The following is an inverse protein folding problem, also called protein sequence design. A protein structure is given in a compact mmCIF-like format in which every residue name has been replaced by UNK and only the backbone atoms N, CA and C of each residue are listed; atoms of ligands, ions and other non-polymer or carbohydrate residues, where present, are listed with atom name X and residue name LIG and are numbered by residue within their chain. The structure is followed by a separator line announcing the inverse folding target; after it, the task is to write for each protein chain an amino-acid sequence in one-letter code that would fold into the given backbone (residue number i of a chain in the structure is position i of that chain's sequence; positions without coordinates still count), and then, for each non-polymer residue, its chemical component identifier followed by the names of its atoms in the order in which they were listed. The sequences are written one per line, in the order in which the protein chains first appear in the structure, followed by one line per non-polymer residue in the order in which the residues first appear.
data_IF_526136366299
#
_entry.id   IF_526136366299
#
_cell.length_a   1.000
_cell.length_b   1.000
_cell.length_c   1.000
_cell.angle_alpha   90.00
_cell.angle_beta   90.00
_cell.angle_gamma   90.00
#
_symmetry.space_group_name_H-M   'P 1'
#
loop_
_entity.id
_entity.type
_entity.pdbx_description
1 polymer ?
#
# COMPACT_ATOMS: atom_id res chain seq x y z
N UNK A 1 41.16 64.74 1.64
CA UNK A 1 40.10 64.43 1.47
C UNK A 1 39.75 63.53 0.63
N UNK A 2 39.51 62.16 1.56
CA UNK A 2 37.99 61.85 1.26
C UNK A 2 37.58 61.42 -0.11
N UNK A 3 36.83 60.08 -0.39
CA UNK A 3 36.59 59.00 0.44
C UNK A 3 36.74 57.41 -0.27
N UNK A 4 36.29 56.38 0.99
CA UNK A 4 37.06 55.21 0.17
C UNK A 4 35.07 54.47 0.46
N UNK A 5 34.86 53.89 -0.75
CA UNK A 5 33.13 53.49 -0.99
C UNK A 5 33.62 51.85 -0.91
N UNK A 6 33.51 51.62 0.57
CA UNK A 6 33.01 49.71 0.66
C UNK A 6 32.10 49.37 -0.14
N UNK A 7 32.20 48.11 -0.99
CA UNK A 7 31.11 47.07 -1.80
C UNK A 7 31.13 45.91 -0.93
N UNK A 8 29.97 46.16 -0.43
CA UNK A 8 29.24 44.53 0.36
C UNK A 8 29.05 43.78 -0.24
N UNK A 9 29.27 42.59 -0.28
CA UNK A 9 29.07 41.05 -1.24
C UNK A 9 28.07 41.42 -0.82
N UNK A 10 26.78 40.95 -2.26
CA UNK A 10 25.61 40.62 -2.36
C UNK A 10 25.86 39.27 -2.22
N UNK A 11 24.80 38.94 -1.01
CA UNK A 11 24.64 37.25 -0.72
C UNK A 11 23.60 36.95 -1.95
N UNK A 12 23.93 36.16 -2.80
CA UNK A 12 23.50 35.18 -3.11
C UNK A 12 22.06 34.67 -2.35
N UNK A 13 20.98 34.86 -2.24
CA UNK A 13 19.79 33.54 -1.92
C UNK A 13 19.62 32.76 -2.89
N UNK A 14 20.12 31.98 -2.02
CA UNK A 14 19.52 30.56 -2.40
C UNK A 14 17.83 30.18 -2.70
N UNK A 15 17.27 29.65 -3.89
CA UNK A 15 15.88 29.43 -4.22
C UNK A 15 15.98 28.66 -2.77
N UNK A 16 14.48 29.00 -2.20
CA UNK A 16 13.91 28.05 -0.76
C UNK A 16 13.68 26.43 -1.86
N UNK A 17 14.13 25.22 -1.38
CA UNK A 17 13.22 24.05 -1.93
C UNK A 17 11.92 24.51 -1.65
N UNK A 18 11.08 24.53 -2.78
CA UNK A 18 9.56 24.36 -2.48
C UNK A 18 9.20 22.80 -1.39
N UNK A 19 8.06 23.04 -0.12
CA UNK A 19 8.52 21.31 0.24
C UNK A 19 7.81 20.47 -0.89
N UNK A 20 8.49 19.37 -0.73
CA UNK A 20 7.93 18.66 -2.16
C UNK A 20 6.36 18.33 -1.34
N UNK A 21 5.55 18.04 -2.37
CA UNK A 21 4.17 17.43 -2.40
C UNK A 21 4.44 16.26 -1.79
N UNK A 22 4.11 15.91 -0.90
CA UNK A 22 3.43 14.75 -0.28
C UNK A 22 2.77 13.87 -1.42
N UNK A 23 3.50 13.00 -1.84
CA UNK A 23 2.18 12.56 -2.62
C UNK A 23 1.54 11.37 -1.34
N UNK A 24 0.30 11.96 -1.32
CA UNK A 24 -1.03 11.24 -1.18
C UNK A 24 -1.25 10.14 -1.13
N UNK A 25 -0.30 8.88 -0.81
CA UNK A 25 -0.81 7.25 -1.35
C UNK A 25 -1.91 7.02 -0.91
N UNK A 26 -2.68 7.77 -0.21
CA UNK A 26 -3.99 6.78 0.54
C UNK A 26 -4.88 7.26 -0.25
N UNK A 27 -5.42 8.04 -1.78
CA UNK A 27 -5.95 8.38 -2.99
C UNK A 27 -6.34 7.00 -3.80
N UNK A 28 -5.07 6.62 -4.12
CA UNK A 28 -5.18 5.59 -5.13
C UNK A 28 -5.52 4.30 -5.32
N UNK A 29 -4.93 3.61 -2.89
CA UNK A 29 -5.11 2.91 -2.81
C UNK A 29 -6.48 2.19 -2.25
N UNK A 30 -7.37 3.35 -2.17
CA UNK A 30 -8.63 3.85 -1.91
C UNK A 30 -9.65 3.53 -3.04
N UNK A 31 -8.91 3.92 -4.22
CA UNK A 31 -9.80 3.77 -5.24
C UNK A 31 -10.02 2.24 -6.16
N UNK A 32 -8.52 1.30 -5.86
CA UNK A 32 -8.31 -0.09 -6.01
C UNK A 32 -9.38 -1.13 -5.19
N UNK A 33 -9.47 -0.53 -4.12
CA UNK A 33 -10.13 -1.75 -2.90
C UNK A 33 -11.89 -1.27 -3.30
N UNK A 34 -12.46 -0.12 -3.57
CA UNK A 34 -13.73 0.77 -3.86
C UNK A 34 -13.84 -0.05 -4.94
N UNK A 35 -13.50 -0.17 -5.98
CA UNK A 35 -13.96 -0.71 -7.36
C UNK A 35 -13.58 -2.18 -7.64
N UNK A 36 -12.80 -3.27 -6.92
CA UNK A 36 -12.06 -4.51 -7.10
C UNK A 36 -12.86 -5.21 -6.11
N UNK A 37 -12.84 -4.36 -4.70
CA UNK A 37 -13.55 -5.17 -3.51
C UNK A 37 -15.15 -5.16 -3.16
N UNK A 38 -15.11 -3.36 -2.65
CA UNK A 38 -16.52 -3.24 -1.98
C UNK A 38 -17.59 -3.26 -3.11
N UNK A 39 -17.06 -2.49 -4.32
CA UNK A 39 -18.36 -2.84 -5.90
C UNK A 39 -18.81 -3.67 -5.98
N UNK A 40 -17.87 -4.69 -6.22
CA UNK A 40 -18.19 -6.09 -6.62
C UNK A 40 -19.18 -6.87 -5.78
N UNK A 41 -18.48 -6.97 -4.14
CA UNK A 41 -19.34 -7.28 -2.92
C UNK A 41 -20.42 -7.30 -3.09
N UNK A 42 -20.65 -5.61 -3.05
CA UNK A 42 -22.02 -4.93 -3.16
C UNK A 42 -22.67 -5.39 -4.06
N UNK A 43 -22.72 -5.55 -5.03
CA UNK A 43 -22.90 -5.93 -6.40
C UNK A 43 -23.82 -7.30 -5.87
N UNK A 44 -23.29 -8.27 -5.95
CA UNK A 44 -23.06 -9.83 -5.34
C UNK A 44 -24.23 -9.54 -4.63
N UNK A 45 -23.95 -9.00 -3.17
CA UNK A 45 -25.17 -8.94 -1.84
C UNK A 45 -26.84 -8.40 -2.24
N UNK A 46 -26.60 -7.35 -3.35
CA UNK A 46 -27.81 -6.75 -3.83
C UNK A 46 -28.23 -7.90 -4.79
N UNK A 47 -27.49 -9.05 -6.05
CA UNK A 47 -28.05 -9.64 -6.52
C UNK A 47 -28.48 -10.67 -5.46
N UNK A 48 -28.48 -11.10 -4.56
CA UNK A 48 -28.83 -11.79 -3.67
C UNK A 48 -29.39 -11.87 -2.65
N UNK A 49 -30.37 -10.48 -2.69
CA UNK A 49 -31.66 -9.87 -2.06
C UNK A 49 -31.33 -9.26 -0.68
N UNK A 50 -30.29 -8.66 -0.52
CA UNK A 50 -29.90 -7.59 0.54
C UNK A 50 -30.43 -6.44 -0.12
N UNK A 51 -30.99 -5.61 0.21
CA UNK A 51 -31.78 -4.30 0.73
C UNK A 51 -31.56 -3.60 1.75
N UNK A 52 -32.11 -1.87 1.82
CA UNK A 52 -32.21 -1.11 3.07
C UNK A 52 -32.86 -1.36 4.02
N UNK A 53 -34.16 -2.92 3.58
CA UNK A 53 -35.26 -3.29 4.29
C UNK A 53 -34.69 -4.54 5.45
N UNK A 54 -33.67 -5.23 3.99
CA UNK A 54 -33.26 -6.62 4.42
C UNK A 54 -31.79 -6.59 4.64
N UNK A 55 -31.22 -6.13 5.02
CA UNK A 55 -29.41 -5.68 5.19
C UNK A 55 -28.79 -7.46 5.36
N UNK A 56 -27.53 -7.37 4.64
CA UNK A 56 -26.90 -8.52 4.67
C UNK A 56 -26.13 -8.27 6.05
N UNK A 57 -25.92 -9.71 6.88
CA UNK A 57 -24.64 -9.03 7.71
C UNK A 57 -23.52 -9.78 6.99
N UNK A 58 -22.41 -9.03 7.37
CA UNK A 58 -21.14 -9.01 6.18
C UNK A 58 -19.99 -8.86 7.61
N UNK A 59 -19.74 -10.08 7.80
CA UNK A 59 -18.21 -10.57 8.51
C UNK A 59 -17.03 -9.60 8.17
N UNK A 60 -16.43 -9.20 8.86
CA UNK A 60 -15.12 -7.94 8.37
C UNK A 60 -13.80 -8.98 9.48
N UNK A 61 -12.63 -9.09 9.06
CA UNK A 61 -11.47 -9.59 9.23
C UNK A 61 -10.83 -8.58 9.72
N UNK A 62 -11.11 -7.29 10.45
CA UNK A 62 -10.55 -6.67 11.77
C UNK A 62 -10.19 -7.54 12.53
N UNK A 63 -8.86 -7.31 12.69
CA UNK A 63 -8.08 -7.70 13.88
C UNK A 63 -7.84 -6.50 14.78
N UNK A 64 -7.68 -6.72 16.35
CA UNK A 64 -7.43 -5.69 16.81
C UNK A 64 -5.94 -4.93 16.92
N UNK A 65 -5.12 -5.22 16.30
CA UNK A 65 -3.85 -4.70 16.05
C UNK A 65 -4.73 -3.43 14.77
N UNK A 66 -5.79 -3.69 14.20
CA UNK A 66 -6.86 -2.95 13.17
C UNK A 66 -7.62 -2.15 13.48
N UNK A 67 -8.08 -1.91 14.94
CA UNK A 67 -9.08 -1.28 15.17
C UNK A 67 -9.55 -0.10 14.62
N UNK A 68 -8.57 1.00 14.43
CA UNK A 68 -8.68 2.36 13.77
C UNK A 68 -9.47 2.17 12.59
N UNK A 69 -9.49 0.80 11.74
CA UNK A 69 -10.26 0.69 10.79
C UNK A 69 -11.63 0.61 10.76
N UNK A 70 -11.82 0.47 12.08
CA UNK A 70 -13.58 0.19 12.34
C UNK A 70 -14.65 1.64 11.96
N UNK A 71 -13.67 2.61 12.27
CA UNK A 71 -13.73 4.15 13.02
C UNK A 71 -13.97 4.55 11.45
N UNK A 72 -13.29 4.32 10.65
CA UNK A 72 -13.08 4.73 8.72
C UNK A 72 -14.28 4.12 8.15
N UNK A 73 -14.66 2.85 8.22
CA UNK A 73 -15.68 2.53 7.94
C UNK A 73 -17.16 2.97 6.93
N UNK A 74 -17.65 3.25 6.12
CA UNK A 74 -18.90 3.54 6.13
C UNK A 74 -19.98 2.33 5.76
N UNK A 75 -20.46 2.04 6.54
CA UNK A 75 -21.11 0.64 6.08
C UNK A 75 -22.04 1.41 5.37
N UNK A 76 -22.51 0.49 4.52
CA UNK A 76 -23.60 0.67 3.19
C UNK A 76 -25.46 0.32 3.56
N UNK A 77 -26.37 1.16 3.62
CA UNK A 77 -28.02 0.49 3.70
C UNK A 77 -27.98 -1.11 3.54
N UNK A 78 -27.49 -1.71 2.66
CA UNK A 78 -27.51 -2.99 2.29
C UNK A 78 -26.76 -4.39 3.20
N UNK A 79 -25.91 -3.46 3.92
CA UNK A 79 -25.31 -4.39 4.55
C UNK A 79 -25.39 -4.01 6.40
N UNK A 80 -25.11 -4.76 7.03
CA UNK A 80 -24.71 -4.87 8.35
C UNK A 80 -23.21 -5.61 8.90
N UNK A 81 -22.63 -4.37 9.17
CA UNK A 81 -20.84 -5.28 9.35
C UNK A 81 -20.59 -5.30 10.75
N UNK A 82 -20.33 -6.85 10.94
CA UNK A 82 -19.75 -7.16 12.46
C UNK A 82 -18.11 -7.55 12.22
N UNK A 83 -17.66 -7.47 13.50
CA UNK A 83 -16.20 -7.78 13.46
C UNK A 83 -16.27 -9.30 14.52
N UNK A 84 -15.93 -10.28 14.03
CA UNK A 84 -16.02 -11.51 14.29
C UNK A 84 -14.62 -11.26 15.43
N UNK A 85 -13.26 -10.62 15.35
CA UNK A 85 -12.14 -10.95 15.53
C UNK A 85 -11.97 -9.79 16.76
N UNK A 86 -13.13 -9.02 17.01
CA UNK A 86 -13.19 -7.77 17.96
C UNK A 86 -14.16 -8.41 18.77
N UNK A 87 -15.25 -9.03 18.61
CA UNK A 87 -16.38 -9.20 19.08
C UNK A 87 -15.79 -10.89 20.21
N UNK A 88 -14.27 -11.20 19.81
CA UNK A 88 -14.32 -12.22 20.99
C UNK A 88 -13.66 -11.83 21.82
N UNK A 89 -14.08 -12.88 22.84
CA UNK A 89 -13.05 -12.49 24.47
C UNK A 89 -12.12 -13.29 24.38
N UNK A 90 -10.81 -12.67 25.00
CA UNK A 90 -10.66 -11.64 24.59
C UNK A 90 -10.28 -11.03 22.85
N UNK A 91 -10.50 -9.76 22.60
CA UNK A 91 -10.31 -9.41 21.31
C UNK A 91 -8.78 -10.37 20.38
N UNK A 92 -9.48 -10.32 19.22
CA UNK A 92 -7.92 -11.31 18.38
C UNK A 92 -7.24 -10.01 18.13
N UNK A 93 -5.76 -10.33 18.10
CA UNK A 93 -4.70 -9.88 17.42
C UNK A 93 -4.45 -10.91 16.28
N UNK A 94 -3.69 -10.03 14.88
CA UNK A 94 -3.10 -10.84 14.25
C UNK A 94 -2.10 -12.05 14.77
N UNK A 95 -1.07 -12.39 15.46
CA UNK A 95 -0.87 -13.46 16.33
C UNK A 95 -1.55 -14.67 16.82
N UNK A 96 -2.68 -13.64 17.23
CA UNK A 96 -3.62 -15.03 18.06
C UNK A 96 -4.25 -15.59 16.38
N UNK A 97 -4.52 -14.78 15.13
CA UNK A 97 -5.42 -15.85 14.65
C UNK A 97 -4.05 -16.59 13.67
N UNK A 98 -3.00 -16.29 13.47
CA UNK A 98 -1.78 -17.16 13.03
C UNK A 98 -1.34 -18.61 14.28
N UNK A 99 -1.68 -18.38 15.77
CA UNK A 99 -1.46 -19.51 16.65
C UNK A 99 -3.08 -20.50 16.37
N UNK A 100 -4.15 -19.70 16.29
CA UNK A 100 -5.12 -20.55 15.64
C UNK A 100 -5.22 -21.50 14.41
N UNK A 101 -4.95 -20.60 13.42
CA UNK A 101 -4.53 -21.62 11.99
C UNK A 101 -3.48 -22.56 12.39
N UNK A 102 -2.86 -22.40 12.73
CA UNK A 102 -1.61 -23.69 13.42
C UNK A 102 -2.15 -24.45 14.37
N UNK A 103 -2.93 -24.41 15.50
CA UNK A 103 -3.62 -24.98 16.16
C UNK A 103 -4.61 -26.35 15.09
N UNK A 104 -5.26 -25.42 14.43
CA UNK A 104 -5.98 -26.43 13.66
C UNK A 104 -5.07 -26.81 12.48
N UNK A 105 -4.24 -27.44 12.49
CA UNK A 105 -3.19 -27.77 11.72
C UNK A 105 -3.00 -27.66 10.34
N UNK A 106 -3.33 -26.18 9.97
CA UNK A 106 -3.70 -25.68 8.62
C UNK A 106 -2.23 -24.64 8.30
N UNK A 107 -1.88 -24.42 7.22
CA UNK A 107 -0.80 -24.07 6.77
C UNK A 107 -0.81 -22.58 6.68
N UNK A 108 -0.30 -21.72 7.93
CA UNK A 108 -0.59 -19.83 7.79
C UNK A 108 -0.32 -19.47 6.25
N UNK A 109 -1.25 -18.82 5.52
CA UNK A 109 -1.64 -17.81 4.50
C UNK A 109 -0.16 -16.78 4.22
N UNK A 110 -0.13 -17.13 3.11
CA UNK A 110 1.24 -15.74 2.77
C UNK A 110 0.62 -14.18 2.59
N UNK A 111 0.65 -13.57 3.16
CA UNK A 111 0.66 -12.35 2.85
C UNK A 111 -0.21 -11.43 1.40
N UNK A 112 -1.62 -11.78 1.12
CA UNK A 112 -2.00 -11.26 -0.10
C UNK A 112 -1.61 -10.00 -0.78
N UNK A 113 -0.93 -9.94 -1.03
CA UNK A 113 -0.62 -8.73 -1.78
C UNK A 113 -0.83 -8.38 -3.53
N UNK A 114 -1.31 -8.03 -4.02
CA UNK A 114 -1.45 -7.44 -6.02
C UNK A 114 0.25 -7.96 -6.43
N UNK A 115 0.62 -8.80 -7.42
CA UNK A 115 2.12 -8.82 -7.47
C UNK A 115 3.10 -7.49 -8.59
N UNK A 116 2.20 -6.51 -8.64
CA UNK A 116 2.47 -4.71 -9.02
C UNK A 116 2.29 -4.58 -7.47
N UNK A 117 2.20 -4.81 -6.68
CA UNK A 117 2.00 -3.82 -5.38
C UNK A 117 3.15 -2.80 -5.18
N UNK A 118 3.39 -1.29 -5.07
CA UNK A 118 4.28 -0.88 -4.53
C UNK A 118 4.44 -0.40 -3.25
N UNK A 119 3.56 -1.69 -1.87
CA UNK A 119 4.27 -1.28 -0.73
C UNK A 119 4.58 -2.73 -0.49
N UNK A 120 5.30 -3.55 -1.73
CA UNK A 120 6.11 -4.84 -1.11
C UNK A 120 7.37 -4.15 -0.26
N UNK A 121 7.85 -5.05 -0.09
CA UNK A 121 9.70 -4.91 0.83
C UNK A 121 10.36 -5.49 -0.14
N UNK A 122 11.41 -4.70 -0.12
CA UNK A 122 13.09 -5.07 -1.17
C UNK A 122 12.68 -6.75 -1.19
N UNK A 123 12.79 -7.45 -0.06
CA UNK A 123 12.61 -8.58 -0.10
C UNK A 123 11.64 -9.66 -0.81
N UNK A 124 10.64 -8.95 -0.76
CA UNK A 124 9.31 -9.41 -1.81
C UNK A 124 9.74 -9.73 -2.84
N UNK A 125 10.38 -8.20 -3.34
CA UNK A 125 10.56 -8.27 -4.72
C UNK A 125 11.94 -9.28 -5.26
N UNK A 126 12.96 -9.35 -4.38
CA UNK A 126 14.05 -10.35 -4.24
C UNK A 126 13.58 -11.70 -4.80
N UNK A 127 13.05 -11.85 -3.71
CA UNK A 127 12.26 -13.48 -4.09
C UNK A 127 11.09 -13.69 -4.71
N UNK A 128 10.26 -12.81 -5.31
CA UNK A 128 9.72 -12.60 -6.57
C UNK A 128 10.74 -13.10 -7.56
N UNK A 129 11.33 -12.27 -7.83
CA UNK A 129 12.41 -12.09 -9.22
C UNK A 129 12.61 -13.37 -9.06
N UNK A 130 13.16 -14.54 -7.89
CA UNK A 130 13.87 -15.39 -7.95
C UNK A 130 13.19 -16.61 -8.07
N UNK A 131 11.95 -16.79 -7.58
CA UNK A 131 11.05 -18.15 -7.73
C UNK A 131 10.01 -17.74 -8.52
N UNK A 132 9.37 -16.43 -8.92
CA UNK A 132 8.52 -15.94 -9.85
C UNK A 132 8.53 -15.24 -10.44
N UNK A 133 10.23 -15.22 -11.70
CA UNK A 133 10.53 -14.14 -12.67
C UNK A 133 9.31 -13.55 -13.62
N UNK A 134 8.58 -14.68 -14.05
CA UNK A 134 7.17 -13.93 -14.90
C UNK A 134 6.79 -12.72 -14.77
N UNK A 135 6.15 -12.82 -12.99
CA UNK A 135 5.24 -11.56 -12.47
C UNK A 135 6.25 -10.91 -12.18
N UNK A 136 7.38 -10.90 -11.49
CA UNK A 136 8.36 -9.89 -11.72
C UNK A 136 8.96 -9.29 -13.14
N UNK A 137 9.10 -9.97 -14.45
CA UNK A 137 9.05 -9.30 -14.96
C UNK A 137 7.67 -8.20 -15.59
N UNK A 138 6.38 -9.09 -15.49
CA UNK A 138 5.29 -8.43 -16.34
C UNK A 138 5.05 -6.90 -14.74
N UNK A 139 5.42 -6.80 -13.87
CA UNK A 139 5.48 -5.66 -12.84
C UNK A 139 6.71 -4.58 -13.37
N UNK A 140 8.13 -4.87 -13.85
CA UNK A 140 8.57 -4.02 -14.84
C UNK A 140 8.23 -3.44 -15.92
N UNK A 141 7.61 -4.32 -16.78
CA UNK A 141 6.60 -4.01 -17.74
C UNK A 141 5.72 -3.14 -17.48
N UNK A 142 4.90 -3.39 -16.42
CA UNK A 142 3.62 -2.91 -16.27
C UNK A 142 4.12 -0.84 -15.63
N UNK A 143 5.93 -1.00 -14.94
CA UNK A 143 6.22 -0.17 -14.57
C UNK A 143 6.77 1.12 -15.78
N UNK A 144 6.97 0.51 -16.93
CA UNK A 144 7.53 1.07 -17.72
C UNK A 144 6.18 1.44 -18.29
N UNK A 145 5.39 0.99 -18.85
CA UNK A 145 4.06 1.35 -19.79
C UNK A 145 3.30 2.70 -18.96
N UNK A 146 3.62 2.41 -18.06
CA UNK A 146 2.98 3.58 -16.90
C UNK A 146 3.55 5.22 -16.99
N UNK A 147 5.29 4.61 -17.00
CA UNK A 147 5.98 5.80 -16.94
C UNK A 147 5.62 6.43 -18.95
N UNK A 148 5.98 5.58 -19.87
CA UNK A 148 6.17 5.93 -21.06
C UNK A 148 4.37 7.23 -21.23
N UNK A 149 3.33 6.33 -20.40
CA UNK A 149 2.04 7.36 -21.14
C UNK A 149 2.32 8.08 -19.71
N UNK A 150 2.95 8.45 -18.45
CA UNK A 150 3.27 9.69 -17.47
C UNK A 150 4.20 10.95 -18.38
N UNK A 151 5.11 10.35 -19.11
CA UNK A 151 6.21 11.29 -19.89
C UNK A 151 5.01 11.85 -21.40
N UNK A 152 4.36 11.24 -21.71
CA UNK A 152 3.21 11.94 -22.53
C UNK A 152 2.40 13.19 -22.00
N UNK A 153 2.22 13.44 -21.02
CA UNK A 153 1.21 13.20 -20.25
C UNK A 153 2.32 14.69 -19.22
N UNK A 154 3.75 14.78 -19.47
CA UNK A 154 4.75 15.80 -19.25
C UNK A 154 4.47 15.22 -17.47
N UNK A 155 4.50 14.14 -16.79
CA UNK A 155 4.30 13.95 -15.40
C UNK A 155 5.52 13.20 -15.45
N UNK A 156 5.72 13.05 -13.84
CA UNK A 156 7.39 12.56 -13.20
C UNK A 156 6.83 11.25 -13.43
N UNK A 157 8.33 10.17 -13.18
CA UNK A 157 8.43 8.74 -13.63
C UNK A 157 7.95 8.51 -12.23
N UNK A 158 6.97 7.51 -11.97
CA UNK A 158 6.92 6.95 -10.63
C UNK A 158 7.19 5.64 -10.75
N UNK A 159 7.82 4.75 -9.03
CA UNK A 159 8.38 3.66 -9.18
C UNK A 159 7.67 2.74 -7.94
N UNK A 160 7.84 1.40 -8.36
CA UNK A 160 7.05 0.33 -7.76
C UNK A 160 7.65 0.28 -6.11
N UNK A 161 9.48 0.66 -5.88
CA UNK A 161 9.63 0.87 -4.95
C UNK A 161 9.78 2.15 -4.62
N UNK A 162 10.44 2.13 -3.78
CA UNK A 162 10.78 3.22 -2.65
C UNK A 162 12.35 4.04 -3.13
N UNK A 163 13.01 3.54 -3.52
CA UNK A 163 14.24 3.79 -4.24
C UNK A 163 14.47 4.63 -5.38
N UNK A 164 13.54 5.33 -5.69
CA UNK A 164 13.15 6.40 -6.91
C UNK A 164 14.28 5.56 -7.81
N UNK A 165 13.72 4.19 -8.59
CA UNK A 165 14.36 4.33 -9.62
C UNK A 165 13.74 2.86 -9.93
N UNK A 166 14.32 2.36 -11.54
CA UNK A 166 12.84 0.97 -12.46
C UNK A 166 13.68 -0.34 -11.29
N UNK A 167 12.39 -0.71 -11.13
CA UNK A 167 12.21 -2.36 -10.62
C UNK A 167 13.21 -3.24 -11.11
N UNK A 168 13.83 -2.95 -12.33
CA UNK A 168 14.66 -4.35 -12.34
C UNK A 168 15.91 -3.73 -12.21
N UNK A 169 16.33 -2.17 -11.63
CA UNK A 169 17.99 -1.79 -11.13
C UNK A 169 17.36 -1.78 -9.77
N UNK A 170 16.53 -1.45 -9.26
CA UNK A 170 16.33 -1.11 -8.10
C UNK A 170 16.55 -2.49 -7.16
N UNK A 171 15.85 -3.71 -7.58
CA UNK A 171 16.27 -5.23 -7.19
C UNK A 171 16.66 -5.94 -8.40
N UNK A 172 18.07 -6.01 -8.28
CA UNK A 172 18.87 -6.43 -9.12
C UNK A 172 19.21 -7.93 -8.76
N UNK A 173 20.12 -8.98 -9.77
CA UNK A 173 20.02 -10.51 -9.44
C UNK A 173 20.93 -10.74 -8.45
N UNK A 174 21.44 -9.67 -8.02
CA UNK A 174 22.25 -9.78 -6.82
C UNK A 174 21.79 -9.02 -4.87
N UNK A 175 20.72 -8.60 -5.56
CA UNK A 175 19.35 -8.57 -4.19
C UNK A 175 19.48 -6.84 -4.60
N UNK A 176 18.55 -6.69 -3.55
CA UNK A 176 17.87 -5.27 -3.70
C UNK A 176 19.48 -3.98 -3.21
N UNK A 177 18.61 -3.21 -4.17
CA UNK A 177 20.13 -2.05 -3.72
C UNK A 177 20.01 -0.91 -2.70
N UNK A 178 19.89 -1.36 -1.85
CA UNK A 178 20.70 -1.04 -0.58
C UNK A 178 20.15 -2.32 0.68
N UNK A 179 21.62 -3.30 0.65
CA UNK A 179 21.42 -4.06 1.96
C UNK A 179 21.30 -3.88 3.09
N UNK A 180 20.85 -4.17 4.33
CA UNK A 180 20.39 -3.38 5.36
C UNK A 180 19.75 -2.23 5.64
N UNK A 181 18.59 -1.96 5.08
CA UNK A 181 17.15 -1.28 5.66
C UNK A 181 16.51 -2.41 5.75
N UNK A 182 16.77 -2.50 7.12
CA UNK A 182 16.13 -3.93 7.53
C UNK A 182 14.69 -3.44 7.82
N UNK A 183 14.07 -4.94 8.37
CA UNK A 183 12.35 -5.22 8.13
C UNK A 183 11.47 -4.02 9.26
N UNK A 184 12.09 -2.95 9.41
CA UNK A 184 11.60 -1.70 10.17
C UNK A 184 10.26 -1.42 9.43
N UNK A 185 9.73 -1.84 9.60
CA UNK A 185 8.13 -0.83 9.73
C UNK A 185 7.35 -0.30 8.37
N UNK A 186 7.91 -0.56 7.07
CA UNK A 186 7.23 0.22 6.38
C UNK A 186 6.58 -0.62 4.75
N UNK A 187 5.85 -1.58 5.30
CA UNK A 187 5.01 -2.95 4.87
C UNK A 187 3.66 -2.16 4.84
N UNK A 188 2.71 -3.42 3.67
CA UNK A 188 1.40 -3.95 4.23
C UNK A 188 0.96 -4.64 5.66
N UNK A 189 1.79 -4.29 6.69
CA UNK A 189 2.20 -5.20 7.99
C UNK A 189 1.07 -4.20 8.84
N UNK A 190 0.94 -2.51 8.16
CA UNK A 190 0.52 -1.56 9.00
C UNK A 190 -1.20 -1.51 8.59
N UNK A 191 -1.64 -2.24 7.48
CA UNK A 191 -2.91 -2.35 7.05
C UNK A 191 -2.95 -1.35 6.51
N UNK A 192 -2.24 -0.56 5.80
CA UNK A 192 -2.38 1.00 5.11
C UNK A 192 -3.02 0.38 3.61
N UNK A 193 -2.54 -0.63 3.15
CA UNK A 193 -3.08 -1.51 1.65
C UNK A 193 -5.10 -1.63 1.93
N UNK A 194 -5.63 -1.42 2.72
CA UNK A 194 -7.24 -1.38 2.62
C UNK A 194 -7.73 -0.40 2.94
N UNK A 195 -7.41 0.92 3.56
CA UNK A 195 -8.17 2.12 3.99
C UNK A 195 -8.46 2.87 2.90
#
# INVERSE_FOLDING_TARGET
CHPTGGSSPTTARHPRSTPGQEFTRSSEVQISTADFKIRVIGRWLKAHGASADTPATVGIGISLDEIQRVNNRRAMPYEQPVYPLLDHDPPLRRHDCERIIRSAGLPIPPKSACWFCPFHQPLVWAEMRRDRPRLFNRACDLEHTLNERRAVLGKDPVYLTRFNAPLDRAISEAGPMLPGLGDDDIGCDNGACFT
#
